data_IF_225178686523
#
_entry.id   IF_225178686523
#
_cell.length_a   1.000
_cell.length_b   1.000
_cell.length_c   1.000
_cell.angle_alpha   90.00
_cell.angle_beta   90.00
_cell.angle_gamma   90.00
#
_symmetry.space_group_name_H-M   'P 1'
#
loop_
_entity.id
_entity.type
_entity.pdbx_description
1 polymer ?
#
# COMPACT_ATOMS: atom_id res chain seq x y z
N UNK A 1 16.06 -30.71 24.64
CA UNK A 1 16.66 -29.84 23.78
C UNK A 1 15.50 -29.16 22.78
N UNK A 2 14.71 -28.56 22.32
CA UNK A 2 14.14 -28.47 20.91
C UNK A 2 15.07 -28.26 20.06
N UNK A 3 15.05 -29.36 18.82
CA UNK A 3 16.22 -29.00 17.78
C UNK A 3 16.21 -27.58 17.09
N UNK A 4 17.37 -26.79 16.43
CA UNK A 4 17.44 -25.81 15.99
C UNK A 4 15.98 -25.68 14.86
N UNK A 5 15.18 -24.99 15.46
CA UNK A 5 13.76 -24.58 14.20
C UNK A 5 14.30 -24.03 12.89
N UNK A 6 14.23 -24.43 11.56
CA UNK A 6 13.40 -24.08 10.63
C UNK A 6 14.12 -23.31 9.72
N UNK A 7 14.88 -23.66 9.07
CA UNK A 7 14.63 -22.48 7.76
C UNK A 7 13.69 -23.44 6.95
N UNK A 8 12.41 -22.84 7.30
CA UNK A 8 10.95 -23.02 6.39
C UNK A 8 11.39 -21.88 5.04
N UNK A 9 11.85 -22.64 3.91
CA UNK A 9 12.00 -22.10 2.72
C UNK A 9 10.73 -21.14 2.59
N UNK A 10 9.37 -21.87 2.61
CA UNK A 10 7.89 -21.60 2.48
C UNK A 10 7.78 -20.11 3.12
N UNK A 11 8.53 -20.05 4.53
CA UNK A 11 8.14 -19.29 5.46
C UNK A 11 9.14 -17.63 5.22
N UNK A 12 9.81 -18.32 4.79
CA UNK A 12 11.47 -16.74 3.91
C UNK A 12 10.52 -16.27 2.68
N UNK A 13 10.23 -17.37 1.97
CA UNK A 13 9.16 -16.64 0.73
C UNK A 13 7.98 -15.98 1.05
N UNK A 14 7.20 -16.53 2.17
CA UNK A 14 5.78 -16.06 2.34
C UNK A 14 6.18 -14.61 2.73
N UNK A 15 7.11 -14.24 3.90
CA UNK A 15 7.79 -13.06 4.34
C UNK A 15 8.26 -11.66 3.43
N UNK A 16 8.88 -12.53 2.12
CA UNK A 16 9.30 -11.61 1.60
C UNK A 16 8.44 -11.16 0.81
N UNK A 17 7.27 -11.88 0.28
CA UNK A 17 6.30 -11.65 -0.54
C UNK A 17 5.51 -10.15 -0.08
N UNK A 18 5.13 -10.48 1.55
CA UNK A 18 4.95 -9.65 2.38
C UNK A 18 5.76 -8.42 2.43
N UNK A 19 7.06 -8.20 2.05
CA UNK A 19 7.25 -7.60 2.83
C UNK A 19 7.00 -6.14 1.39
N UNK A 20 7.58 -6.85 -0.03
CA UNK A 20 7.76 -6.40 -1.43
C UNK A 20 6.12 -5.76 -1.66
N UNK A 21 4.97 -6.71 -1.13
CA UNK A 21 3.51 -6.23 -1.34
C UNK A 21 3.46 -4.63 -0.45
N UNK A 22 3.60 -4.49 0.82
CA UNK A 22 4.12 -3.37 1.37
C UNK A 22 5.23 -1.97 1.06
N UNK A 23 6.15 -2.68 0.29
CA UNK A 23 7.02 -1.76 -0.04
C UNK A 23 6.52 -0.74 -1.53
N UNK A 24 5.37 -0.47 -1.45
CA UNK A 24 4.24 0.01 -2.94
C UNK A 24 4.97 0.44 -4.05
N UNK A 25 6.43 0.87 -3.70
CA UNK A 25 7.23 2.07 -4.78
C UNK A 25 7.54 0.56 -5.71
N UNK A 26 7.51 -0.68 -5.43
CA UNK A 26 8.41 -1.79 -6.59
C UNK A 26 6.94 -3.24 -7.16
N UNK A 27 5.72 -3.09 -6.64
CA UNK A 27 4.87 -3.98 -6.54
C UNK A 27 3.92 -3.54 -7.84
N UNK A 28 4.65 -4.51 -8.89
CA UNK A 28 4.03 -4.16 -10.86
C UNK A 28 2.82 -5.37 -10.35
N UNK A 29 2.17 -4.88 -11.52
CA UNK A 29 1.62 -6.26 -12.19
C UNK A 29 2.17 -7.71 -12.29
N UNK A 30 3.23 -7.50 -11.95
CA UNK A 30 4.27 -9.06 -12.87
C UNK A 30 4.48 -9.49 -11.63
N UNK A 31 5.42 -8.80 -10.54
CA UNK A 31 4.95 -9.10 -9.49
C UNK A 31 3.67 -9.90 -8.38
N UNK A 32 2.71 -9.34 -8.83
CA UNK A 32 1.27 -9.67 -8.18
C UNK A 32 1.05 -11.28 -9.24
N UNK A 33 1.34 -10.88 -10.07
CA UNK A 33 0.76 -12.51 -10.94
C UNK A 33 2.16 -13.60 -10.71
N UNK A 34 3.32 -13.35 -10.50
CA UNK A 34 3.97 -13.94 -9.82
C UNK A 34 3.93 -14.74 -8.16
N UNK A 35 3.57 -13.26 -7.58
CA UNK A 35 2.77 -14.06 -6.28
C UNK A 35 1.37 -14.98 -6.18
N UNK A 36 0.95 -14.48 -6.96
CA UNK A 36 -0.60 -15.55 -7.50
C UNK A 36 -0.66 -16.62 -8.15
N UNK A 37 0.45 -16.93 -8.49
CA UNK A 37 1.09 -18.12 -9.09
C UNK A 37 2.03 -19.06 -8.02
N UNK A 38 2.48 -18.38 -7.25
CA UNK A 38 3.24 -19.03 -6.39
C UNK A 38 2.55 -19.45 -5.10
N UNK A 39 1.42 -18.59 -4.93
CA UNK A 39 -0.02 -19.12 -3.70
C UNK A 39 -0.85 -20.01 -4.12
N UNK A 40 -0.99 -20.08 -5.33
CA UNK A 40 -1.99 -20.81 -6.27
C UNK A 40 -1.07 -22.52 -6.38
N UNK A 41 0.58 -22.58 -6.21
CA UNK A 41 1.34 -23.76 -5.94
C UNK A 41 0.96 -24.79 -5.11
N UNK A 42 0.54 -24.52 -4.40
CA UNK A 42 0.41 -25.54 -2.87
C UNK A 42 -0.48 -24.39 -1.86
N UNK A 43 -1.42 -25.38 -1.28
CA UNK A 43 -2.06 -24.66 0.02
C UNK A 43 -0.86 -24.71 0.80
N UNK A 44 0.03 -25.27 1.77
CA UNK A 44 1.45 -24.48 2.56
C UNK A 44 1.78 -23.28 2.09
N UNK A 45 1.78 -23.06 1.18
CA UNK A 45 2.75 -21.57 0.87
C UNK A 45 0.96 -20.47 1.07
N UNK A 46 -0.20 -20.72 0.88
CA UNK A 46 -1.07 -19.72 1.31
C UNK A 46 -1.24 -19.71 3.01
N UNK A 47 -1.43 -20.60 3.17
CA UNK A 47 -1.14 -20.76 4.90
C UNK A 47 0.20 -20.35 5.54
N UNK A 48 1.40 -20.14 5.18
CA UNK A 48 2.20 -19.22 5.80
C UNK A 48 2.59 -18.01 5.15
N UNK A 49 1.51 -17.79 4.12
CA UNK A 49 1.50 -16.22 3.61
C UNK A 49 0.62 -15.39 4.71
N UNK A 50 -0.75 -15.85 5.24
CA UNK A 50 -1.66 -15.62 5.74
C UNK A 50 -1.42 -15.41 6.95
N UNK A 51 -0.45 -16.63 7.64
CA UNK A 51 0.47 -16.48 9.08
C UNK A 51 1.56 -15.04 8.86
N UNK A 52 1.94 -14.96 8.15
CA UNK A 52 3.44 -13.61 7.32
C UNK A 52 2.61 -12.63 7.57
N UNK A 53 1.68 -12.55 7.40
CA UNK A 53 0.27 -11.36 6.79
C UNK A 53 -0.07 -11.18 8.03
N UNK A 54 -0.52 -11.60 8.56
CA UNK A 54 -1.30 -11.85 9.95
C UNK A 54 0.10 -11.31 11.09
N UNK A 55 1.19 -11.63 10.93
CA UNK A 55 2.24 -10.77 11.38
C UNK A 55 2.82 -9.84 11.89
N UNK A 56 2.65 -9.36 10.38
CA UNK A 56 3.21 -7.97 9.73
C UNK A 56 2.16 -7.23 10.03
N UNK A 57 0.71 -7.44 10.00
CA UNK A 57 -0.14 -6.29 10.49
C UNK A 57 0.23 -6.21 12.14
N UNK A 58 -0.13 -7.34 13.04
CA UNK A 58 0.02 -7.18 13.95
C UNK A 58 1.57 -6.31 14.60
N UNK A 59 2.63 -6.50 13.89
CA UNK A 59 3.59 -5.44 14.19
C UNK A 59 3.45 -4.11 13.80
N UNK A 60 2.31 -3.92 13.34
CA UNK A 60 1.85 -2.23 13.39
C UNK A 60 2.51 -1.36 12.59
N UNK A 61 3.43 -2.29 11.58
CA UNK A 61 4.09 -1.04 10.58
C UNK A 61 2.80 -0.57 9.30
N UNK A 62 2.00 -0.04 9.43
CA UNK A 62 0.97 0.32 8.20
C UNK A 62 1.61 1.51 8.32
N UNK A 63 1.89 1.49 6.97
CA UNK A 63 2.26 2.58 6.03
C UNK A 63 0.93 3.02 6.26
N UNK A 64 0.50 4.29 6.36
CA UNK A 64 -0.33 5.47 6.01
C UNK A 64 -1.14 5.16 4.70
N UNK A 65 -1.75 3.96 4.14
CA UNK A 65 -2.82 4.38 3.11
C UNK A 65 -3.17 5.91 3.57
N UNK A 66 -2.33 6.51 2.61
CA UNK A 66 -3.70 8.49 2.42
C UNK A 66 -4.57 8.15 1.92
N UNK A 67 -5.51 7.84 3.13
CA UNK A 67 -7.03 8.27 2.86
C UNK A 67 -6.75 9.58 2.98
N UNK A 68 -6.46 10.27 1.93
CA UNK A 68 -6.29 11.88 1.49
C UNK A 68 -6.52 11.85 0.14
N UNK A 69 -7.63 11.34 -0.21
CA UNK A 69 -8.13 11.52 -1.35
C UNK A 69 -9.30 13.12 -0.84
N UNK A 70 -8.13 14.38 -1.39
CA UNK A 70 -8.70 15.01 -1.07
C UNK A 70 -8.28 15.85 -2.60
N UNK A 71 -9.69 15.12 -2.62
CA UNK A 71 -10.03 15.56 -4.67
C UNK A 71 -10.87 17.13 -4.64
N UNK A 72 -10.37 17.97 -4.37
CA UNK A 72 -11.03 19.13 -4.12
C UNK A 72 -10.55 19.56 -5.62
N UNK A 73 -11.81 19.85 -6.71
CA UNK A 73 -11.48 20.30 -7.93
C UNK A 73 -10.45 21.09 -8.54
N UNK A 74 -9.86 20.70 -9.08
CA UNK A 74 -9.00 21.53 -10.15
C UNK A 74 -10.10 22.42 -11.18
N UNK A 75 -10.11 23.59 -11.16
CA UNK A 75 -10.09 24.37 -12.53
C UNK A 75 -11.41 24.92 -12.83
N UNK A 76 -12.18 26.13 -13.34
CA UNK A 76 -11.18 26.70 -14.35
C UNK A 76 -10.91 28.07 -13.45
N UNK A 77 -9.91 28.69 -14.26
CA UNK A 77 -10.15 30.57 -13.96
C UNK A 77 -11.36 31.44 -15.28
N UNK A 78 -11.28 33.00 -14.71
CA UNK A 78 -11.77 33.22 -15.42
C UNK A 78 -13.26 33.70 -15.74
N UNK A 79 -13.92 34.88 -15.26
CA UNK A 79 -14.77 35.70 -15.58
C UNK A 79 -14.99 36.78 -14.58
N UNK A 80 -14.36 37.93 -14.78
CA UNK A 80 -14.71 39.17 -15.45
C UNK A 80 -16.03 39.96 -14.45
N UNK A 81 -15.87 40.67 -14.05
CA UNK A 81 -16.76 42.17 -14.08
C UNK A 81 -17.11 43.18 -13.28
N UNK A 82 -16.71 44.07 -12.58
CA UNK A 82 -16.69 45.15 -11.76
C UNK A 82 -16.88 45.68 -10.82
N UNK A 83 -15.83 46.38 -9.80
CA UNK A 83 -16.19 46.87 -8.66
C UNK A 83 -16.02 48.59 -8.95
N UNK A 84 -17.34 49.15 -8.59
CA UNK A 84 -17.23 50.47 -9.31
C UNK A 84 -16.37 51.49 -8.36
N UNK A 85 -15.57 51.97 -8.28
CA UNK A 85 -14.40 53.04 -7.46
C UNK A 85 -15.60 53.75 -6.36
N UNK A 86 -15.11 53.06 -5.33
CA UNK A 86 -15.86 54.01 -3.91
C UNK A 86 -14.30 54.73 -3.43
N UNK A 87 -14.19 55.81 -3.55
CA UNK A 87 -14.06 56.70 -2.54
C UNK A 87 -13.61 58.31 -2.95
N UNK A 88 -15.08 58.60 -2.71
CA UNK A 88 -15.42 60.13 -1.97
C UNK A 88 -14.31 60.02 -0.94
N UNK A 89 -13.51 61.58 -1.11
CA UNK A 89 -12.85 62.05 0.35
C UNK A 89 -13.16 63.08 -0.22
N UNK A 90 -13.07 64.53 1.27
CA UNK A 90 -13.57 65.48 1.21
C UNK A 90 -12.90 66.50 0.81
#
# INVERSE_FOLDING_TARGET
MNPPYDEDPVWEAAWAWVQREYDCERFDDEARAQMTAWLLADPLHRQRYDEAAHLWMLAGMVPRRSIQQDVGPAQPESSIKTDPGSKSEP
#
